data_IF_276779181575
#
_entry.id   IF_276779181575
#
_cell.length_a   1.000
_cell.length_b   1.000
_cell.length_c   1.000
_cell.angle_alpha   90.00
_cell.angle_beta   90.00
_cell.angle_gamma   90.00
#
_symmetry.space_group_name_H-M   'P 1'
#
loop_
_entity.id
_entity.type
_entity.pdbx_description
1 polymer ?
#
# COMPACT_ATOMS: atom_id res chain seq x y z
N UNK A 1 12.73 -15.14 -4.15
CA UNK A 1 12.79 -14.98 -5.30
C UNK A 1 11.64 -14.57 -6.47
N UNK A 2 11.41 -15.77 -6.55
CA UNK A 2 10.07 -15.28 -7.75
C UNK A 2 9.45 -13.93 -7.61
N UNK A 3 8.50 -13.90 -6.22
CA UNK A 3 8.00 -12.57 -5.90
C UNK A 3 9.07 -11.29 -5.95
N UNK A 4 10.24 -11.00 -5.78
CA UNK A 4 11.38 -10.20 -5.88
C UNK A 4 11.80 -10.15 -7.74
N UNK A 5 11.53 -10.92 -8.19
CA UNK A 5 11.77 -10.97 -9.87
C UNK A 5 10.11 -10.49 -10.20
N UNK A 6 9.22 -11.19 -9.87
CA UNK A 6 8.06 -10.21 -10.55
C UNK A 6 7.52 -8.67 -9.98
N UNK A 7 8.19 -8.01 -8.58
CA UNK A 7 8.25 -7.60 -8.25
C UNK A 7 9.38 -6.13 -9.28
N UNK A 8 10.71 -6.80 -9.21
CA UNK A 8 11.50 -5.78 -10.58
C UNK A 8 10.75 -5.83 -11.89
N UNK A 9 10.15 -6.97 -12.19
CA UNK A 9 9.23 -6.94 -13.65
C UNK A 9 8.15 -5.64 -13.80
N UNK A 10 7.81 -5.91 -12.45
CA UNK A 10 6.55 -4.45 -12.32
C UNK A 10 6.84 -3.26 -12.58
N UNK A 11 7.67 -2.71 -11.77
CA UNK A 11 8.59 -1.50 -11.60
C UNK A 11 9.63 -0.99 -12.24
N UNK A 12 10.11 -1.99 -13.55
CA UNK A 12 10.46 -2.21 -14.92
C UNK A 12 9.55 -1.46 -15.84
N UNK A 13 8.44 -2.53 -15.90
CA UNK A 13 7.49 -2.07 -17.10
C UNK A 13 6.59 -0.57 -16.39
N UNK A 14 6.68 -0.18 -15.27
CA UNK A 14 6.35 1.05 -15.10
C UNK A 14 7.12 2.29 -15.54
N UNK A 15 8.55 1.74 -15.27
CA UNK A 15 9.68 2.58 -15.70
C UNK A 15 9.72 2.98 -17.44
N UNK A 16 9.49 1.51 -18.18
CA UNK A 16 9.59 1.41 -19.22
C UNK A 16 8.05 2.55 -20.15
N UNK A 17 6.94 2.53 -19.56
CA UNK A 17 5.92 3.37 -19.92
C UNK A 17 6.35 4.59 -19.64
N UNK A 18 6.86 4.71 -19.11
CA UNK A 18 7.48 6.73 -18.82
C UNK A 18 8.24 7.44 -20.29
N UNK A 19 8.83 6.62 -20.89
CA UNK A 19 9.71 6.98 -22.27
C UNK A 19 8.05 6.76 -23.60
N UNK A 20 7.34 7.48 -23.05
CA UNK A 20 5.91 7.63 -24.53
C UNK A 20 6.40 9.22 -24.50
N UNK A 21 6.02 9.34 -25.99
CA UNK A 21 6.28 10.82 -26.83
C UNK A 21 4.81 11.91 -26.36
N UNK A 22 5.14 12.93 -26.58
CA UNK A 22 4.23 13.82 -26.27
C UNK A 22 2.70 13.70 -27.22
N UNK A 23 2.61 12.91 -27.74
CA UNK A 23 1.34 13.43 -28.58
C UNK A 23 0.03 12.29 -28.38
N UNK A 24 0.37 11.28 -27.23
CA UNK A 24 -0.74 10.33 -27.04
C UNK A 24 -1.45 11.11 -25.45
N UNK A 25 -2.81 11.04 -25.63
CA UNK A 25 -3.53 11.30 -23.86
C UNK A 25 -3.60 10.19 -23.48
N UNK A 26 -2.61 10.14 -22.93
CA UNK A 26 -2.11 8.67 -21.71
C UNK A 26 -3.38 9.43 -20.46
N UNK A 27 -4.18 8.07 -20.27
CA UNK A 27 -5.40 7.95 -19.43
C UNK A 27 -4.37 7.10 -18.14
N UNK A 28 -4.53 7.84 -17.51
CA UNK A 28 -3.78 7.51 -16.10
C UNK A 28 -4.83 6.87 -15.19
N UNK A 29 -4.40 5.44 -14.73
CA UNK A 29 -5.15 4.38 -13.97
C UNK A 29 -5.06 4.57 -12.33
N UNK A 30 -5.52 5.79 -11.49
CA UNK A 30 -5.11 5.61 -10.36
C UNK A 30 -5.65 4.64 -9.04
N UNK A 31 -5.94 3.79 -9.68
CA UNK A 31 -6.40 2.17 -9.28
C UNK A 31 -5.52 1.35 -8.91
N UNK A 32 -4.38 1.48 -9.88
CA UNK A 32 -3.07 0.48 -10.43
C UNK A 32 -2.79 -0.12 -8.63
N UNK A 33 -2.28 0.98 -7.99
CA UNK A 33 -1.50 0.10 -6.94
C UNK A 33 -2.94 -0.92 -5.93
N UNK A 34 -3.93 -0.70 -6.13
CA UNK A 34 -5.12 -1.05 -5.53
C UNK A 34 -5.39 -2.57 -5.99
N UNK A 35 -5.30 -2.86 -7.31
CA UNK A 35 -4.97 -3.81 -8.21
C UNK A 35 -4.07 -4.78 -8.25
N UNK A 36 -2.98 -4.03 -8.09
CA UNK A 36 -1.79 -4.62 -7.48
C UNK A 36 -1.39 -5.39 -5.91
N UNK A 37 -2.26 -4.67 -5.37
CA UNK A 37 -2.39 -5.30 -3.62
C UNK A 37 -3.22 -6.20 -4.22
N UNK A 38 -4.39 -6.60 -4.74
CA UNK A 38 -5.50 -7.67 -4.67
C UNK A 38 -4.39 -8.79 -5.54
N UNK A 39 -3.81 -8.81 -6.56
CA UNK A 39 -3.62 -9.75 -7.47
C UNK A 39 -2.20 -10.50 -6.96
N UNK A 40 -1.36 -9.67 -5.76
CA UNK A 40 -0.38 -9.98 -4.80
C UNK A 40 -0.55 -10.62 -4.06
N UNK A 41 -1.66 -10.64 -2.97
CA UNK A 41 -2.26 -11.24 -1.79
C UNK A 41 -3.20 -12.18 -2.45
N UNK A 42 -4.15 -12.65 -3.61
CA UNK A 42 -4.26 -13.47 -4.00
C UNK A 42 -3.06 -14.48 -5.00
N UNK A 43 -1.75 -14.16 -4.37
CA UNK A 43 -0.80 -15.34 -5.47
C UNK A 43 0.13 -15.13 -4.15
N UNK A 44 -0.16 -15.07 -3.04
CA UNK A 44 0.47 -15.48 -1.52
C UNK A 44 -1.00 -16.61 -1.11
N UNK A 45 -2.22 -16.25 -1.22
CA UNK A 45 -2.76 -17.00 -0.93
C UNK A 45 -2.71 -18.18 -1.49
N UNK A 46 -2.45 -18.30 -2.84
CA UNK A 46 -2.55 -19.23 -3.57
C UNK A 46 -1.11 -20.59 -3.64
N UNK A 47 -0.05 -19.95 -3.42
CA UNK A 47 1.03 -20.17 -2.75
C UNK A 47 1.13 -21.07 -1.67
N UNK A 48 -0.09 -20.31 -0.28
CA UNK A 48 -0.02 -21.02 0.94
C UNK A 48 -0.88 -22.23 0.13
N UNK A 49 -1.75 -22.15 -0.27
CA UNK A 49 -2.88 -23.56 -0.56
C UNK A 49 -1.89 -24.45 -1.63
N UNK A 50 -0.90 -24.36 -2.42
CA UNK A 50 -0.39 -24.73 -3.13
C UNK A 50 1.00 -25.83 -2.28
N UNK A 51 1.39 -25.44 -1.23
CA UNK A 51 2.25 -25.84 -0.40
C UNK A 51 1.85 -26.53 0.94
N UNK A 52 0.58 -26.42 1.02
CA UNK A 52 -0.32 -26.84 2.41
C UNK A 52 -1.37 -28.52 1.70
N UNK A 53 -0.68 -27.92 0.18
CA UNK A 53 -1.34 -28.99 -0.50
C UNK A 53 -0.35 -30.40 -1.46
N UNK A 54 -0.18 -29.86 -0.91
CA UNK A 54 2.04 -30.65 -1.73
C UNK A 54 2.45 -31.73 -0.46
N UNK A 55 2.25 -30.50 0.84
CA UNK A 55 2.68 -31.48 2.28
C UNK A 55 1.82 -32.27 2.49
N UNK A 56 0.39 -32.32 2.25
CA UNK A 56 -0.53 -33.39 2.99
C UNK A 56 -0.80 -34.71 1.69
N UNK A 57 -0.28 -34.19 0.37
CA UNK A 57 -0.32 -35.33 -0.68
C UNK A 57 0.99 -35.99 0.20
N UNK A 58 1.80 -35.56 -0.09
CA UNK A 58 3.74 -35.91 -0.05
C UNK A 58 3.86 -36.50 1.20
N UNK A 59 3.69 -35.98 2.50
CA UNK A 59 4.02 -36.52 3.65
C UNK A 59 2.90 -36.75 4.39
N UNK A 60 1.94 -37.16 4.65
CA UNK A 60 0.23 -37.27 5.54
C UNK A 60 0.07 -36.02 6.18
N UNK A 61 0.46 -34.61 5.63
CA UNK A 61 0.44 -33.07 6.68
C UNK A 61 -0.83 -33.15 7.50
N UNK A 62 -1.08 -32.95 8.78
CA UNK A 62 -2.44 -32.62 9.14
C UNK A 62 -3.02 -31.50 8.67
N UNK A 63 -4.63 -31.25 8.21
CA UNK A 63 -4.70 -30.12 7.58
C UNK A 63 -4.58 -29.22 8.77
N UNK A 64 -4.95 -29.38 10.09
CA UNK A 64 -4.82 -28.47 10.93
C UNK A 64 -3.49 -27.34 10.70
N UNK A 65 -2.28 -28.19 10.76
CA UNK A 65 -0.75 -27.61 10.24
C UNK A 65 -0.87 -27.10 9.05
N UNK A 66 -1.40 -27.48 7.91
CA UNK A 66 -1.79 -26.60 6.53
C UNK A 66 -2.00 -25.45 6.43
N UNK A 67 -3.31 -25.01 7.61
CA UNK A 67 -3.99 -23.65 7.87
C UNK A 67 -2.90 -22.89 8.34
N UNK A 68 -1.90 -23.57 9.40
CA UNK A 68 -1.06 -22.34 9.55
C UNK A 68 -0.20 -21.74 9.02
N UNK A 69 0.47 -22.69 7.62
CA UNK A 69 0.58 -22.27 6.94
C UNK A 69 0.39 -21.24 6.00
N UNK A 70 -0.84 -21.41 5.63
CA UNK A 70 -1.57 -20.49 4.68
C UNK A 70 -2.15 -19.58 5.65
N UNK A 71 -2.00 -19.42 6.62
CA UNK A 71 -1.87 -18.29 7.75
C UNK A 71 -0.31 -17.35 7.77
N UNK A 72 0.17 -18.03 7.80
CA UNK A 72 1.87 -17.30 7.53
C UNK A 72 1.81 -16.80 6.24
N UNK A 73 1.52 -17.58 5.07
CA UNK A 73 1.54 -17.01 3.79
C UNK A 73 0.71 -15.38 3.64
N UNK A 74 -0.42 -15.76 4.00
CA UNK A 74 -1.46 -14.93 4.18
C UNK A 74 -0.73 -13.19 4.66
N UNK A 75 0.18 -13.40 6.74
CA UNK A 75 0.07 -12.27 6.83
C UNK A 75 1.12 -12.12 6.23
N UNK A 76 2.02 -13.26 6.02
CA UNK A 76 3.67 -12.24 5.26
C UNK A 76 2.48 -11.65 3.52
N UNK A 77 1.83 -11.91 2.96
CA UNK A 77 0.87 -11.44 2.03
C UNK A 77 0.70 -9.80 2.57
N UNK A 78 -0.07 -10.19 3.16
CA UNK A 78 -0.56 -8.48 3.62
C UNK A 78 0.34 -7.66 3.68
N UNK A 79 1.43 -7.95 4.02
CA UNK A 79 2.53 -6.65 4.65
C UNK A 79 3.50 -6.36 3.41
N UNK A 80 3.46 -7.72 2.27
CA UNK A 80 4.39 -7.31 1.42
C UNK A 80 3.74 -6.80 0.07
N UNK A 81 2.40 -7.27 0.28
CA UNK A 81 1.53 -6.54 -1.22
C UNK A 81 1.30 -5.32 -0.94
N UNK A 82 0.78 -4.74 0.48
CA UNK A 82 0.75 -3.38 1.68
C UNK A 82 1.86 -2.69 0.94
N UNK A 83 3.05 -3.18 1.25
CA UNK A 83 3.98 -1.99 1.04
C UNK A 83 4.68 -2.55 -0.40
N UNK A 84 4.48 -2.95 -1.40
CA UNK A 84 4.40 -2.91 -2.89
C UNK A 84 3.44 -1.97 -3.25
N UNK A 85 1.96 -1.79 -3.05
CA UNK A 85 1.16 -1.00 -3.47
C UNK A 85 1.23 0.53 -2.95
N UNK A 86 2.20 0.36 -1.65
CA UNK A 86 2.78 1.96 -1.43
C UNK A 86 4.01 2.36 -2.19
N UNK A 87 4.90 1.59 -2.64
CA UNK A 87 6.01 1.65 -3.49
C UNK A 87 5.13 2.08 -4.70
N UNK A 88 4.25 1.50 -5.45
CA UNK A 88 3.59 1.88 -6.23
C UNK A 88 2.75 2.96 -6.56
N UNK A 89 2.05 3.42 -5.07
CA UNK A 89 1.45 4.57 -4.91
C UNK A 89 2.54 5.54 -5.10
N UNK A 90 3.56 5.91 -4.66
CA UNK A 90 4.94 7.09 -4.28
C UNK A 90 5.27 6.81 -5.47
N UNK A 91 5.64 5.69 -6.71
CA UNK A 91 6.20 6.35 -8.09
C UNK A 91 5.22 7.34 -8.65
N UNK A 92 4.04 6.92 -8.58
CA UNK A 92 2.42 7.53 -9.46
C UNK A 92 2.85 9.18 -8.95
N UNK A 93 2.88 9.27 -8.04
CA UNK A 93 3.08 10.03 -7.17
C UNK A 93 4.24 11.13 -8.02
N UNK A 94 5.26 10.57 -7.87
CA UNK A 94 6.68 11.15 -8.26
C UNK A 94 6.26 11.74 -9.93
N UNK A 95 5.85 10.55 -10.68
CA UNK A 95 5.59 10.86 -12.44
C UNK A 95 4.79 11.95 -12.36
N UNK A 96 3.84 12.09 -11.73
CA UNK A 96 2.66 13.32 -11.97
C UNK A 96 2.91 14.45 -11.16
N UNK A 97 4.14 14.44 -10.13
CA UNK A 97 4.76 15.13 -9.69
C UNK A 97 6.18 15.99 -10.96
N UNK A 98 5.87 15.62 -12.02
CA UNK A 98 7.35 16.31 -12.69
C UNK A 98 6.23 16.17 -14.42
N UNK A 99 5.42 15.66 -13.87
CA UNK A 99 4.54 16.26 -15.43
C UNK A 99 4.62 17.91 -15.60
N UNK A 100 4.31 18.39 -16.75
CA UNK A 100 4.24 19.85 -17.29
C UNK A 100 2.79 20.45 -17.65
N UNK A 101 2.00 19.10 -17.54
CA UNK A 101 0.53 19.71 -17.93
C UNK A 101 -0.14 18.63 -16.84
N UNK A 102 -1.91 19.29 -16.47
CA UNK A 102 -2.63 18.15 -15.93
C UNK A 102 -3.02 17.48 -16.70
N UNK A 103 -2.74 15.64 -16.43
CA UNK A 103 -3.02 14.75 -16.93
C UNK A 103 -5.13 14.13 -16.71
N UNK A 104 -5.22 13.67 -18.04
CA UNK A 104 -6.53 12.79 -17.63
C UNK A 104 -6.52 12.16 -17.35
N UNK A 105 -7.73 11.49 -16.28
CA UNK A 105 -7.44 10.51 -15.19
C UNK A 105 -9.10 9.98 -15.59
N UNK A 106 -8.77 8.48 -15.34
CA UNK A 106 -9.97 7.20 -15.74
C UNK A 106 -10.63 7.75 -14.71
N UNK A 107 -12.45 7.73 -14.98
CA UNK A 107 -13.29 7.81 -14.17
C UNK A 107 -13.14 6.20 -13.42
N UNK A 108 -13.11 6.17 -11.74
CA UNK A 108 -12.79 5.66 -10.67
C UNK A 108 -14.09 5.52 -9.41
N UNK A 109 -13.74 4.81 -8.49
CA UNK A 109 -14.57 4.85 -7.16
C UNK A 109 -13.68 6.13 -6.27
N UNK A 110 -14.26 7.25 -5.96
CA UNK A 110 -13.97 7.89 -5.11
C UNK A 110 -13.91 6.48 -3.48
N UNK A 111 -12.40 6.55 -3.09
CA UNK A 111 -12.55 5.83 -1.73
C UNK A 111 -11.60 6.74 -0.76
N UNK A 112 -12.48 7.60 0.17
CA UNK A 112 -11.87 8.32 1.13
C UNK A 112 -10.74 7.60 1.81
N UNK A 113 -9.93 8.71 2.30
CA UNK A 113 -8.47 8.07 2.97
C UNK A 113 -8.42 7.87 4.34
N UNK A 114 -9.68 8.03 5.11
CA UNK A 114 -10.00 7.48 6.34
C UNK A 114 -10.38 5.95 6.17
N UNK A 115 -11.20 5.72 5.04
CA UNK A 115 -11.87 4.34 4.77
C UNK A 115 -10.40 3.73 4.33
N UNK A 116 -10.00 3.82 3.41
CA UNK A 116 -8.60 3.34 3.10
C UNK A 116 -8.06 2.52 4.52
N UNK A 117 -7.45 4.31 5.29
CA UNK A 117 -6.78 3.58 6.30
C UNK A 117 -7.38 2.27 7.82
N UNK A 118 -9.03 2.68 7.79
CA UNK A 118 -9.76 1.89 8.42
C UNK A 118 -9.58 0.59 8.01
N UNK A 119 -9.19 0.19 6.72
CA UNK A 119 -9.33 -1.21 6.15
C UNK A 119 -8.37 -1.45 6.67
N UNK A 120 -7.23 -0.87 5.97
CA UNK A 120 -6.10 -1.37 6.63
C UNK A 120 -5.61 -1.50 8.08
N UNK A 121 -6.08 -0.82 8.70
CA UNK A 121 -5.80 -1.05 10.37
C UNK A 121 -6.58 -2.48 10.98
N UNK A 122 -7.85 -1.98 10.09
CA UNK A 122 -8.95 -3.67 10.38
C UNK A 122 -7.80 -4.99 10.19
N UNK A 123 -7.61 -4.77 9.15
CA UNK A 123 -7.13 -5.73 8.12
C UNK A 123 -5.80 -6.44 9.06
N UNK A 124 -4.98 -5.49 9.56
CA UNK A 124 -3.82 -5.72 10.50
C UNK A 124 -4.34 -6.08 11.97
N UNK A 125 -5.34 -5.83 12.48
CA UNK A 125 -5.93 -5.98 13.77
C UNK A 125 -6.25 -7.62 13.80
N UNK A 126 -6.92 -7.90 12.31
CA UNK A 126 -7.29 -9.23 12.26
C UNK A 126 -6.36 -10.04 11.94
N UNK A 127 -5.70 -9.74 11.42
CA UNK A 127 -4.27 -10.86 11.27
C UNK A 127 -3.79 -10.87 12.32
N UNK A 128 -2.99 -9.73 12.96
CA UNK A 128 -2.72 -10.58 14.35
C UNK A 128 -3.41 -11.09 15.16
N UNK A 129 -4.79 -11.07 15.35
CA UNK A 129 -5.58 -10.94 16.46
C UNK A 129 -5.66 -12.93 15.72
N UNK A 130 -5.95 -13.20 14.47
CA UNK A 130 -6.23 -14.80 13.71
C UNK A 130 -4.51 -15.25 14.65
N UNK A 131 -3.37 -14.78 14.28
CA UNK A 131 -2.23 -15.73 14.27
C UNK A 131 -2.31 -15.86 15.95
N UNK A 132 -2.25 -15.03 17.04
CA UNK A 132 -2.14 -14.82 18.50
C UNK A 132 -3.04 -16.26 18.78
N UNK A 133 -4.49 -16.06 18.34
CA UNK A 133 -5.34 -17.20 18.39
C UNK A 133 -4.98 -18.47 18.41
N UNK A 134 -4.63 -18.80 17.00
CA UNK A 134 -3.91 -19.89 16.55
C UNK A 134 -2.11 -20.67 17.47
N UNK A 135 -1.65 -19.69 17.84
CA UNK A 135 -0.73 -19.48 18.48
C UNK A 135 -0.96 -20.19 20.06
N UNK A 136 -2.20 -19.62 20.61
CA UNK A 136 -2.16 -19.20 21.93
C UNK A 136 -3.31 -21.09 21.81
N UNK A 137 -3.87 -21.57 21.09
CA UNK A 137 -4.74 -22.63 20.48
C UNK A 137 -3.45 -23.78 20.63
N UNK A 138 -2.41 -23.55 19.79
CA UNK A 138 -0.88 -24.78 19.64
C UNK A 138 -0.35 -24.67 20.89
N UNK A 139 -0.12 -23.47 21.47
CA UNK A 139 0.56 -23.71 23.11
C UNK A 139 -0.64 -24.64 23.85
N UNK A 140 -1.67 -24.29 23.89
CA UNK A 140 -2.44 -25.11 25.03
C UNK A 140 -2.65 -26.44 24.31
N UNK A 141 -2.48 -26.75 23.60
CA UNK A 141 -2.53 -28.21 23.27
C UNK A 141 -1.39 -28.98 23.55
N UNK A 142 -0.52 -28.16 22.92
CA UNK A 142 1.48 -28.66 23.55
C UNK A 142 1.18 -29.18 25.28
N UNK A 143 1.22 -28.05 26.10
CA UNK A 143 0.95 -28.04 27.52
C UNK A 143 -0.41 -29.16 27.90
N UNK A 144 -1.48 -29.74 27.24
CA UNK A 144 -2.45 -30.83 27.20
C UNK A 144 -1.55 -32.15 27.43
N UNK A 145 -0.69 -32.13 25.98
CA UNK A 145 -0.14 -33.35 25.50
C UNK A 145 1.44 -33.69 26.42
N UNK A 146 1.82 -32.58 27.21
CA UNK A 146 2.84 -32.66 27.71
C UNK A 146 2.62 -33.33 29.23
N UNK A 147 1.74 -32.45 29.40
CA UNK A 147 0.76 -33.13 31.00
C UNK A 147 0.65 -34.68 31.01
N UNK A 148 0.19 -34.82 29.88
CA UNK A 148 -0.53 -36.26 29.92
C UNK A 148 1.21 -37.57 29.55
N UNK A 149 1.57 -36.77 29.26
CA UNK A 149 3.21 -37.69 29.08
C UNK A 149 4.19 -37.66 30.06
N UNK A 150 3.95 -36.63 31.46
CA UNK A 150 4.62 -36.59 32.84
C UNK A 150 6.03 -35.95 32.00
N UNK A 151 6.21 -35.32 31.14
CA UNK A 151 7.61 -34.85 30.59
C UNK A 151 7.62 -33.48 31.01
N UNK A 152 9.15 -33.02 31.05
CA UNK A 152 9.57 -31.96 31.40
C UNK A 152 9.47 -30.67 30.57
N UNK A 153 8.30 -29.49 31.43
CA UNK A 153 7.71 -28.74 30.66
C UNK A 153 9.02 -27.89 30.23
N UNK A 154 8.89 -27.42 28.48
CA UNK A 154 10.22 -26.22 28.33
C UNK A 154 9.59 -24.74 27.88
N UNK A 155 9.29 -24.00 28.46
CA UNK A 155 8.52 -22.93 28.76
C UNK A 155 9.25 -21.76 28.05
N UNK A 156 10.85 -21.92 27.83
CA UNK A 156 11.57 -21.39 27.05
C UNK A 156 11.25 -21.29 25.28
N UNK A 157 10.80 -22.50 24.77
CA UNK A 157 10.39 -22.61 23.51
C UNK A 157 8.74 -21.61 23.16
N UNK A 158 8.28 -21.44 24.00
CA UNK A 158 6.75 -21.08 23.61
C UNK A 158 7.15 -19.77 23.82
N UNK A 159 8.04 -19.28 25.17
CA UNK A 159 7.99 -17.84 24.96
C UNK A 159 9.27 -17.18 23.60
N UNK A 160 9.79 -18.56 23.47
CA UNK A 160 11.13 -17.77 21.58
C UNK A 160 9.89 -17.18 20.43
N UNK A 161 9.06 -18.77 19.93
CA UNK A 161 8.08 -18.66 18.76
C UNK A 161 7.51 -17.34 19.34
N UNK A 162 6.42 -16.77 20.48
CA UNK A 162 5.67 -15.73 21.22
C UNK A 162 6.28 -14.51 20.59
N UNK A 163 8.00 -14.34 21.02
CA UNK A 163 9.00 -12.81 20.93
C UNK A 163 8.91 -12.92 19.16
N UNK A 164 9.56 -14.13 18.67
CA UNK A 164 9.68 -14.12 17.05
C UNK A 164 8.57 -14.11 16.23
N UNK A 165 7.06 -14.10 16.05
CA UNK A 165 6.58 -14.13 15.81
C UNK A 165 6.06 -12.38 16.13
N UNK A 166 5.88 -12.09 17.14
CA UNK A 166 5.58 -10.36 17.52
C UNK A 166 6.61 -9.28 16.98
N UNK A 167 7.90 -9.90 16.97
CA UNK A 167 8.91 -8.95 16.44
C UNK A 167 8.60 -9.08 14.65
N UNK A 168 8.51 -9.87 13.91
CA UNK A 168 8.11 -10.59 12.69
C UNK A 168 6.57 -9.38 12.62
N UNK A 169 5.76 -9.57 13.43
CA UNK A 169 4.22 -8.61 13.11
C UNK A 169 4.66 -7.08 13.46
N UNK A 170 5.61 -6.99 14.41
CA UNK A 170 5.50 -5.24 14.61
C UNK A 170 6.65 -4.75 13.76
N UNK A 171 7.68 -5.56 12.87
CA UNK A 171 8.64 -5.01 11.96
C UNK A 171 7.52 -5.00 10.71
N UNK A 172 6.94 -5.44 10.62
CA UNK A 172 6.05 -5.20 9.08
C UNK A 172 5.25 -3.71 9.32
N UNK A 173 4.59 -4.31 10.86
CA UNK A 173 3.22 -2.82 11.11
C UNK A 173 4.17 -1.88 10.23
N UNK A 174 5.63 -1.51 11.70
CA UNK A 174 6.53 -0.48 10.99
C UNK A 174 6.61 -0.19 10.04
N UNK A 175 7.33 -1.25 8.80
CA UNK A 175 7.73 -1.14 7.62
C UNK A 175 6.65 -0.20 7.03
N UNK A 176 4.99 -0.62 7.10
CA UNK A 176 4.11 -0.09 6.17
C UNK A 176 3.85 1.43 6.61
N UNK A 177 3.50 1.25 8.25
CA UNK A 177 3.15 2.62 8.49
C UNK A 177 4.43 3.98 8.18
N UNK A 178 5.77 3.50 7.88
CA UNK A 178 6.40 4.70 7.60
C UNK A 178 6.44 4.45 6.08
N UNK A 179 5.94 3.83 5.53
CA UNK A 179 5.49 3.62 3.83
C UNK A 179 4.84 5.03 3.51
N UNK A 180 3.51 4.59 4.22
CA UNK A 180 2.35 5.19 4.39
C UNK A 180 2.59 6.58 4.68
N UNK A 181 3.21 7.16 6.13
CA UNK A 181 3.66 8.04 6.17
C UNK A 181 4.40 8.84 5.46
N UNK A 182 5.12 8.23 4.34
CA UNK A 182 6.25 8.85 3.64
C UNK A 182 5.22 9.62 2.50
N UNK A 183 4.20 8.49 1.69
CA UNK A 183 3.62 8.90 0.63
C UNK A 183 2.80 10.24 1.22
N UNK A 184 2.12 10.11 2.63
CA UNK A 184 0.94 10.82 2.84
C UNK A 184 2.27 12.73 2.89
N UNK A 185 3.04 12.61 3.09
CA UNK A 185 4.06 13.49 3.51
C UNK A 185 3.97 14.37 1.96
N UNK A 186 4.75 13.45 0.94
CA UNK A 186 4.55 13.94 -0.02
C UNK A 186 3.53 14.27 -0.75
N UNK A 187 1.98 13.93 -0.55
CA UNK A 187 1.38 14.71 -1.02
C UNK A 187 1.06 16.00 -0.36
N UNK A 188 1.28 16.31 0.88
CA UNK A 188 1.04 17.39 1.38
C UNK A 188 2.25 18.52 0.78
N UNK A 189 3.62 18.14 0.73
CA UNK A 189 4.58 18.73 0.24
C UNK A 189 4.04 19.51 -1.53
N UNK A 190 3.84 18.55 -1.56
CA UNK A 190 3.01 18.93 -3.27
C UNK A 190 2.25 19.89 -3.57
N UNK A 191 1.39 19.93 -2.14
CA UNK A 191 0.10 20.99 -1.87
C UNK A 191 0.84 22.04 -1.58
N UNK A 192 1.75 22.57 -0.42
CA UNK A 192 2.70 23.58 -0.15
C UNK A 192 3.07 24.17 -1.37
N UNK A 193 4.13 23.30 -1.85
CA UNK A 193 4.97 23.81 -2.91
C UNK A 193 3.91 24.88 -3.32
N UNK A 194 3.06 24.32 -4.28
CA UNK A 194 1.98 24.80 -5.08
C UNK A 194 1.19 26.25 -4.38
N UNK A 195 1.03 25.87 -3.50
CA UNK A 195 0.29 27.33 -2.69
C UNK A 195 1.46 28.23 -2.41
N UNK A 196 2.94 27.92 -1.96
CA UNK A 196 3.95 28.62 -2.14
C UNK A 196 3.58 29.48 -3.21
N UNK A 197 4.11 28.72 -4.36
CA UNK A 197 4.63 29.26 -5.85
C UNK A 197 3.17 30.57 -5.87
N UNK A 198 2.06 30.05 -5.78
CA UNK A 198 0.83 31.22 -5.87
C UNK A 198 1.05 31.86 -4.89
N UNK A 199 1.70 32.03 -3.71
CA UNK A 199 1.58 33.16 -2.83
C UNK A 199 3.41 34.10 -3.65
N UNK A 200 4.04 33.95 -4.01
CA UNK A 200 5.18 34.47 -4.98
C UNK A 200 4.53 34.93 -6.66
N UNK A 201 3.44 35.26 -6.86
CA UNK A 201 2.84 35.20 -7.90
C UNK A 201 2.63 34.34 -8.80
N UNK A 202 3.29 33.53 -8.67
CA UNK A 202 3.63 32.15 -10.05
C UNK A 202 2.21 32.04 -10.16
N UNK A 203 1.36 32.20 -11.04
CA UNK A 203 -0.06 31.63 -11.51
C UNK A 203 0.14 30.25 -12.22
N UNK A 204 1.56 30.09 -12.92
CA UNK A 204 1.58 28.98 -13.84
C UNK A 204 1.61 27.66 -13.18
N UNK A 205 1.96 27.43 -12.31
CA UNK A 205 1.91 26.37 -11.46
C UNK A 205 0.66 25.69 -11.00
N UNK A 206 0.50 24.46 -10.80
CA UNK A 206 -0.34 23.44 -10.17
C UNK A 206 -0.34 22.57 -9.30
N UNK A 207 -1.04 21.59 -8.92
CA UNK A 207 -1.36 20.76 -7.74
C UNK A 207 -2.03 19.42 -8.43
N UNK A 208 -1.08 18.78 -8.71
CA UNK A 208 -0.85 17.41 -9.52
C UNK A 208 -1.95 16.24 -8.54
N UNK A 209 -3.14 16.18 -9.45
CA UNK A 209 -3.92 14.84 -8.90
C UNK A 209 -3.54 13.59 -8.62
N UNK A 210 -3.09 13.39 -7.55
CA UNK A 210 -2.34 11.77 -7.77
C UNK A 210 -3.04 10.75 -6.82
N UNK A 211 -4.56 11.23 -5.78
CA UNK A 211 -4.99 10.04 -5.97
C UNK A 211 -6.85 10.09 -5.62
N UNK A 212 -7.45 9.67 -5.22
CA UNK A 212 -9.08 9.28 -5.44
C UNK A 212 -9.70 9.38 -4.23
N UNK A 213 -9.32 10.53 -3.28
CA UNK A 213 -9.77 11.06 -2.16
C UNK A 213 -9.58 12.39 -1.93
N UNK A 214 -9.82 12.64 -0.49
CA UNK A 214 -9.98 13.73 -0.28
C UNK A 214 -8.85 14.70 -0.79
N UNK A 215 -7.73 14.31 -0.68
CA UNK A 215 -6.80 14.92 -1.58
C UNK A 215 -6.98 15.03 -3.00
N UNK A 216 -7.27 14.31 -3.84
CA UNK A 216 -7.74 14.82 -4.92
C UNK A 216 -9.22 15.82 -5.12
N UNK A 217 -9.95 16.12 -3.90
CA UNK A 217 -10.51 17.31 -4.17
C UNK A 217 -9.96 18.38 -4.18
N UNK A 218 -8.80 18.55 -2.67
CA UNK A 218 -8.27 19.36 -2.37
C UNK A 218 -7.47 20.18 -3.29
N UNK A 219 -6.63 19.08 -4.67
CA UNK A 219 -5.86 19.48 -5.58
C UNK A 219 -6.41 20.40 -6.35
N UNK A 220 -8.22 19.80 -6.33
CA UNK A 220 -8.75 20.13 -7.75
C UNK A 220 -9.33 21.49 -7.31
N UNK A 221 -9.69 21.93 -6.29
CA UNK A 221 -10.40 23.57 -5.30
C UNK A 221 -9.22 24.11 -5.57
N UNK A 222 -7.54 23.87 -5.39
CA UNK A 222 -6.36 24.43 -5.83
C UNK A 222 -6.31 24.97 -6.77
N UNK A 223 -6.40 24.26 -7.96
CA UNK A 223 -5.84 24.45 -9.21
C UNK A 223 -7.21 25.13 -9.52
N UNK A 224 -8.31 24.94 -9.24
CA UNK A 224 -9.40 26.42 -9.86
C UNK A 224 -9.23 27.21 -9.26
N UNK A 225 -8.90 27.22 -7.83
CA UNK A 225 -8.32 28.91 -7.31
C UNK A 225 -7.46 29.81 -8.22
N UNK A 226 -6.08 28.78 -8.49
CA UNK A 226 -4.98 29.32 -9.18
C UNK A 226 -5.85 29.28 -10.42
N UNK A 227 -6.50 28.93 -11.08
CA UNK A 227 -6.79 29.57 -12.32
C UNK A 227 -8.02 31.10 -12.51
N UNK A 228 -8.64 30.53 -11.19
CA UNK A 228 -9.24 32.37 -11.10
C UNK A 228 -8.58 32.86 -10.66
N UNK A 229 -6.85 33.01 -9.99
CA UNK A 229 -6.03 34.21 -9.78
C UNK A 229 -5.62 34.65 -11.42
N UNK A 230 -5.55 33.30 -11.65
CA UNK A 230 -4.19 33.35 -13.22
C UNK A 230 -5.14 34.83 -14.37
N UNK A 231 -6.41 34.41 -14.37
CA UNK A 231 -7.26 35.23 -14.93
C UNK A 231 -7.78 36.41 -14.62
N UNK A 232 -7.93 36.45 -13.21
CA UNK A 232 -7.58 37.98 -12.36
C UNK A 232 -6.86 38.67 -12.98
N UNK A 233 -5.30 38.65 -12.59
CA UNK A 233 -4.12 39.34 -12.95
C UNK A 233 -4.04 38.80 -14.94
N UNK A 234 -4.71 38.38 -15.56
CA UNK A 234 -4.81 38.71 -16.88
C UNK A 234 -5.61 39.86 -17.24
N UNK A 235 -6.68 39.61 -16.42
CA UNK A 235 -7.98 41.07 -16.86
C UNK A 235 -7.16 42.50 -16.43
N UNK A 236 -6.39 42.14 -14.89
CA UNK A 236 -5.80 43.38 -14.33
C UNK A 236 -4.88 44.32 -15.42
N UNK A 237 -3.68 43.47 -16.12
CA UNK A 237 -2.82 43.46 -17.07
C UNK A 237 -3.38 44.26 -18.21
N UNK A 238 -4.50 43.69 -18.58
CA UNK A 238 -4.86 44.47 -19.89
C UNK A 238 -5.40 45.63 -19.40
N UNK A 239 -6.45 45.96 -18.52
CA UNK A 239 -7.01 47.30 -18.34
C UNK A 239 -6.18 47.96 -17.80
N UNK A 240 -5.08 47.31 -16.63
CA UNK A 240 -3.99 49.13 -16.01
C UNK A 240 -3.17 49.08 -17.74
N UNK A 241 -2.95 48.86 -18.36
CA UNK A 241 -2.69 49.58 -19.80
C UNK A 241 -3.29 50.76 -20.40
N UNK A 242 -4.26 50.94 -19.68
CA UNK A 242 -4.97 52.14 -20.33
C UNK A 242 -5.00 52.86 -19.30
#
# INVERSE_FOLDING_TARGET
LIGFACRMLLVYRLRCQEAVPDEWEYEIDLERPWKYLQVDLGCWLLIGLLVTAWNSAAYDFPVGSGLKVVLGCLTLGVFTSTSLALDIERELIHCLSEATKPAHFKSGRFLSITTKFLLFIGLCIGVICMILLLLIYKDFQYVIEQFSRDEPFQFSWIVREILFVFAVLLTGTVVVLRKYSRNLRLMFDLQLNALGAVGSGDYESFVPVVSRDEFSVIAEQTNDMIAGLREKERVEKIFGKY
#
